data_IF_372512569397
#
_entry.id   IF_372512569397
#
_cell.length_a   1.000
_cell.length_b   1.000
_cell.length_c   1.000
_cell.angle_alpha   90.00
_cell.angle_beta   90.00
_cell.angle_gamma   90.00
#
_symmetry.space_group_name_H-M   'P 1'
#
loop_
_entity.id
_entity.type
_entity.pdbx_description
1 polymer ?
#
# COMPACT_ATOMS: atom_id res chain seq x y z
N UNK A 1 1.59 -40.22 68.07
CA UNK A 1 2.91 -40.82 67.75
C UNK A 1 3.67 -40.82 66.24
N UNK A 2 4.70 -39.71 66.88
CA UNK A 2 6.07 -40.79 66.67
C UNK A 2 6.08 -41.39 65.16
N UNK A 3 7.42 -40.56 64.42
CA UNK A 3 8.80 -40.72 64.80
C UNK A 3 9.36 -39.95 63.88
N UNK A 4 10.32 -39.12 63.70
CA UNK A 4 11.91 -38.75 63.55
C UNK A 4 12.74 -40.09 62.99
N UNK A 5 13.46 -39.19 61.83
CA UNK A 5 14.94 -39.60 61.88
C UNK A 5 15.76 -38.47 60.66
N UNK A 6 16.62 -37.70 60.58
CA UNK A 6 17.90 -37.52 60.62
C UNK A 6 18.95 -37.92 59.90
N UNK A 7 19.53 -36.86 59.53
CA UNK A 7 20.98 -36.19 58.88
C UNK A 7 21.62 -37.61 58.40
N UNK A 8 22.21 -36.74 56.77
CA UNK A 8 23.75 -36.89 57.07
C UNK A 8 24.31 -36.31 55.87
N UNK A 9 24.89 -34.97 56.39
CA UNK A 9 26.36 -34.30 55.38
C UNK A 9 27.31 -35.62 55.48
N UNK A 10 27.25 -34.49 53.80
CA UNK A 10 28.66 -34.82 53.47
C UNK A 10 29.28 -33.33 52.52
N UNK A 11 30.37 -32.63 52.92
CA UNK A 11 30.93 -32.20 52.84
C UNK A 11 32.12 -32.77 51.95
N UNK A 12 32.11 -32.12 50.35
CA UNK A 12 33.30 -32.15 50.10
C UNK A 12 33.75 -31.17 49.30
N UNK A 13 35.43 -30.33 49.72
CA UNK A 13 36.15 -29.28 49.15
C UNK A 13 36.87 -29.83 47.91
N UNK A 14 36.90 -29.38 46.55
CA UNK A 14 37.47 -29.18 45.74
C UNK A 14 38.08 -27.80 45.45
N UNK A 15 39.62 -27.75 46.02
CA UNK A 15 39.81 -26.23 45.03
C UNK A 15 40.27 -26.09 43.69
N UNK A 16 40.47 -25.06 43.40
CA UNK A 16 41.42 -24.44 41.84
C UNK A 16 41.13 -24.44 40.86
N UNK A 17 41.04 -23.57 40.36
CA UNK A 17 41.69 -22.80 39.30
C UNK A 17 40.71 -21.51 38.61
N UNK A 18 41.52 -20.61 38.13
CA UNK A 18 40.77 -19.18 37.69
C UNK A 18 41.03 -19.31 36.93
N UNK A 19 39.86 -19.09 35.90
CA UNK A 19 39.55 -18.71 34.20
C UNK A 19 38.52 -17.59 34.12
N UNK A 20 39.25 -16.56 33.85
CA UNK A 20 38.58 -15.21 33.22
C UNK A 20 37.10 -14.88 33.04
N UNK A 21 37.07 -13.80 34.03
CA UNK A 21 36.11 -13.31 33.63
C UNK A 21 34.72 -12.96 32.78
N UNK A 22 33.42 -13.78 32.44
CA UNK A 22 32.64 -13.04 31.91
C UNK A 22 31.38 -12.02 32.70
N UNK A 23 32.07 -10.89 32.10
CA UNK A 23 30.96 -10.01 32.67
C UNK A 23 29.21 -10.17 32.98
N UNK A 24 28.56 -10.63 33.65
CA UNK A 24 27.05 -10.59 33.16
C UNK A 24 26.31 -9.76 32.63
N UNK A 25 25.70 -10.18 31.93
CA UNK A 25 25.03 -9.25 30.94
C UNK A 25 23.81 -8.68 31.90
N UNK A 26 23.63 -7.30 32.39
CA UNK A 26 22.93 -7.05 33.71
C UNK A 26 21.72 -7.21 32.97
N UNK A 27 20.66 -7.74 33.68
CA UNK A 27 19.28 -7.46 33.51
C UNK A 27 19.16 -6.41 33.40
N UNK A 28 18.48 -5.57 32.00
CA UNK A 28 17.69 -4.95 31.78
C UNK A 28 16.05 -5.42 32.59
N UNK A 29 16.20 -4.42 33.85
CA UNK A 29 14.73 -4.44 34.84
C UNK A 29 13.32 -3.77 33.67
N UNK A 30 12.62 -4.34 32.95
CA UNK A 30 11.64 -4.03 32.64
C UNK A 30 10.90 -3.36 33.49
N UNK A 31 10.63 -2.15 33.59
CA UNK A 31 9.55 -1.44 34.46
C UNK A 31 8.22 -2.13 33.87
N UNK A 32 7.80 -2.68 34.92
CA UNK A 32 6.07 -3.28 34.48
C UNK A 32 5.15 -2.54 34.94
N UNK A 33 5.35 -0.86 35.27
CA UNK A 33 4.12 -0.01 35.00
C UNK A 33 3.87 0.49 33.19
N UNK A 34 4.69 0.58 32.58
CA UNK A 34 4.17 1.03 31.42
C UNK A 34 3.47 0.18 30.19
N UNK A 35 3.15 -1.28 30.95
CA UNK A 35 2.73 -1.95 30.01
C UNK A 35 1.00 -2.41 29.71
N UNK A 36 0.49 -1.54 30.83
CA UNK A 36 -0.99 -1.35 31.25
C UNK A 36 -1.85 -0.62 30.26
N UNK A 37 -1.46 0.44 29.56
CA UNK A 37 -1.63 1.54 28.35
C UNK A 37 -1.81 0.85 27.36
N UNK A 38 -0.90 0.52 26.58
CA UNK A 38 -1.10 0.46 25.49
C UNK A 38 -1.68 -1.10 24.73
N UNK A 39 -1.92 -1.52 25.60
CA UNK A 39 -2.98 -2.85 25.63
C UNK A 39 -4.45 -2.30 25.45
N UNK A 40 -4.88 -1.12 26.09
CA UNK A 40 -5.91 -0.67 25.78
C UNK A 40 -6.67 0.09 24.68
N UNK A 41 -5.24 0.36 24.50
CA UNK A 41 -5.52 1.36 22.95
C UNK A 41 -5.33 0.18 21.70
N UNK A 42 -4.24 -0.81 21.83
CA UNK A 42 -4.15 -2.03 20.97
C UNK A 42 -5.70 -2.72 20.92
N UNK A 43 -6.55 -2.95 21.65
CA UNK A 43 -7.57 -3.66 21.64
C UNK A 43 -8.99 -2.87 20.93
N UNK A 44 -8.89 -1.32 21.35
CA UNK A 44 -9.87 -0.22 20.36
C UNK A 44 -9.51 -0.57 18.60
N UNK A 45 -8.57 -0.01 18.80
CA UNK A 45 -7.93 -0.08 17.27
C UNK A 45 -8.68 -1.61 16.73
N UNK A 46 -7.90 -2.23 17.03
CA UNK A 46 -8.49 -3.71 16.58
C UNK A 46 -10.24 -4.11 16.40
N UNK A 47 -10.72 -3.38 17.42
CA UNK A 47 -11.83 -3.93 17.20
C UNK A 47 -12.90 -3.22 16.34
N UNK A 48 -12.20 -1.74 16.33
CA UNK A 48 -12.79 -0.85 15.08
C UNK A 48 -12.64 -1.88 13.38
N UNK A 49 -11.22 -2.00 13.05
CA UNK A 49 -10.58 -2.69 12.31
C UNK A 49 -11.87 -3.82 12.10
N UNK A 50 -11.95 -4.71 12.73
CA UNK A 50 -12.42 -5.75 12.62
C UNK A 50 -14.08 -5.67 12.61
N UNK A 51 -14.86 -4.24 12.68
CA UNK A 51 -16.04 -4.09 12.60
C UNK A 51 -16.13 -3.11 10.74
N UNK A 52 -14.95 -2.49 10.81
CA UNK A 52 -14.88 -2.00 9.39
C UNK A 52 -14.47 -2.66 8.43
N UNK A 53 -13.67 -3.81 8.88
CA UNK A 53 -13.86 -5.16 7.16
C UNK A 53 -14.61 -5.93 7.72
N UNK A 54 -15.42 -5.90 8.74
CA UNK A 54 -16.49 -6.80 8.79
C UNK A 54 -17.96 -6.16 7.88
N UNK A 55 -17.96 -4.63 7.91
CA UNK A 55 -18.52 -4.06 6.82
C UNK A 55 -18.24 -4.10 5.31
N UNK A 56 -17.20 -3.82 5.36
CA UNK A 56 -16.45 -3.84 3.82
C UNK A 56 -16.78 -5.52 3.20
N UNK A 57 -16.99 -6.52 3.99
CA UNK A 57 -17.16 -7.75 3.91
C UNK A 57 -18.46 -8.03 3.35
N UNK A 58 -18.92 -7.69 4.33
CA UNK A 58 -20.71 -7.31 4.19
C UNK A 58 -21.41 -6.81 2.59
N UNK A 59 -20.69 -5.80 2.24
CA UNK A 59 -20.75 -5.14 1.28
C UNK A 59 -20.73 -6.45 -0.04
N UNK A 60 -19.83 -6.72 0.27
CA UNK A 60 -18.69 -7.91 -1.08
C UNK A 60 -20.07 -8.85 -1.34
N UNK A 61 -20.92 -9.26 -0.38
CA UNK A 61 -21.77 -10.30 -0.54
C UNK A 61 -22.82 -10.08 -1.39
N UNK A 62 -22.95 -8.79 -2.27
CA UNK A 62 -23.81 -8.14 -2.95
C UNK A 62 -23.95 -8.32 -4.23
N UNK A 63 -24.31 -9.21 -5.13
CA UNK A 63 -24.84 -9.84 -6.41
C UNK A 63 -24.37 -8.34 -7.46
N UNK A 64 -23.17 -8.92 -8.50
CA UNK A 64 -22.98 -7.60 -9.30
C UNK A 64 -24.15 -7.34 -9.82
N UNK A 65 -24.01 -5.94 -10.19
CA UNK A 65 -25.33 -4.92 -11.04
C UNK A 65 -24.54 -4.52 -12.50
N UNK A 66 -25.47 -5.46 -13.46
CA UNK A 66 -25.31 -5.05 -14.41
C UNK A 66 -24.82 -3.47 -15.03
N UNK A 67 -24.47 -3.56 -15.88
CA UNK A 67 -24.26 -1.85 -16.56
C UNK A 67 -24.10 -1.79 -17.98
N UNK A 68 -24.14 -0.53 -18.64
CA UNK A 68 -23.36 -0.49 -20.12
C UNK A 68 -22.51 -0.44 -20.56
N UNK A 69 -22.08 -1.51 -21.51
CA UNK A 69 -21.57 -2.06 -22.46
C UNK A 69 -21.12 -3.50 -21.69
N UNK A 70 -21.52 -3.75 -20.72
CA UNK A 70 -21.18 -5.20 -20.47
C UNK A 70 -21.80 -6.05 -21.47
N UNK A 71 -21.71 -7.22 -22.04
CA UNK A 71 -22.03 -8.00 -22.67
C UNK A 71 -22.50 -9.45 -22.08
N UNK A 72 -23.82 -9.73 -21.75
CA UNK A 72 -24.19 -10.59 -21.71
C UNK A 72 -25.02 -11.96 -22.38
N UNK A 73 -24.13 -13.06 -21.81
CA UNK A 73 -24.77 -14.61 -22.85
C UNK A 73 -26.27 -14.79 -21.64
N UNK A 74 -27.29 -15.29 -22.77
CA UNK A 74 -28.38 -15.58 -22.12
C UNK A 74 -28.70 -16.94 -23.07
N UNK A 75 -29.35 -17.98 -22.48
CA UNK A 75 -29.62 -19.07 -22.87
C UNK A 75 -31.31 -19.28 -22.62
N UNK A 76 -32.13 -19.69 -23.57
CA UNK A 76 -33.52 -20.29 -22.87
C UNK A 76 -34.03 -20.99 -23.81
N UNK A 77 -34.53 -21.69 -22.35
CA UNK A 77 -34.47 -23.21 -22.96
C UNK A 77 -36.26 -23.55 -23.61
N UNK A 78 -36.37 -24.33 -24.47
CA UNK A 78 -37.81 -24.60 -25.25
C UNK A 78 -37.97 -23.26 -26.62
N UNK A 79 -36.78 -22.43 -26.51
CA UNK A 79 -37.84 -21.36 -27.80
C UNK A 79 -37.34 -21.75 -29.20
N UNK A 80 -36.78 -22.58 -29.42
CA UNK A 80 -37.40 -23.41 -30.58
C UNK A 80 -37.02 -24.95 -30.24
N UNK A 81 -38.17 -25.74 -31.00
CA UNK A 81 -38.38 -27.54 -31.28
C UNK A 81 -36.65 -28.16 -31.31
N UNK A 82 -36.00 -27.64 -31.06
CA UNK A 82 -34.86 -28.05 -31.25
C UNK A 82 -33.84 -28.50 -30.38
N UNK A 83 -33.37 -29.63 -29.84
CA UNK A 83 -32.68 -30.33 -28.82
C UNK A 83 -31.69 -29.49 -28.41
N UNK A 84 -30.85 -28.60 -29.23
CA UNK A 84 -29.51 -27.47 -28.72
C UNK A 84 -30.58 -26.34 -28.31
N UNK A 85 -30.00 -25.87 -27.01
CA UNK A 85 -30.08 -24.73 -26.49
C UNK A 85 -29.23 -23.45 -26.98
N UNK A 86 -30.14 -22.72 -27.57
CA UNK A 86 -29.27 -21.47 -27.82
C UNK A 86 -29.34 -20.61 -27.55
N UNK A 87 -27.85 -20.26 -27.17
CA UNK A 87 -26.98 -19.63 -26.56
C UNK A 87 -26.63 -18.16 -27.13
N UNK A 88 -27.14 -16.57 -27.14
CA UNK A 88 -26.91 -15.72 -27.38
C UNK A 88 -26.42 -14.62 -26.79
N UNK A 89 -25.62 -13.64 -27.58
CA UNK A 89 -24.71 -12.93 -26.55
C UNK A 89 -25.58 -11.35 -27.29
N UNK A 90 -25.44 -10.52 -25.88
CA UNK A 90 -26.16 -9.39 -26.12
C UNK A 90 -25.17 -8.19 -25.13
N UNK A 91 -25.00 -7.27 -26.10
CA UNK A 91 -24.31 -5.93 -25.18
C UNK A 91 -25.11 -4.99 -24.90
N UNK A 92 -25.22 -4.73 -23.46
CA UNK A 92 -26.29 -3.76 -22.45
C UNK A 92 -25.90 -2.24 -23.72
N UNK A 93 -26.95 -1.75 -23.70
CA UNK A 93 -26.22 -0.15 -24.10
C UNK A 93 -26.52 0.57 -23.23
N UNK A 94 -25.57 2.01 -23.48
CA UNK A 94 -25.57 2.77 -23.05
C UNK A 94 -26.38 3.56 -21.81
N UNK A 95 -27.69 3.03 -22.29
CA UNK A 95 -28.73 3.43 -21.59
C UNK A 95 -29.62 1.91 -20.76
N UNK A 96 -28.62 1.04 -20.47
CA UNK A 96 -29.62 0.05 -19.36
C UNK A 96 -29.66 -1.00 -20.52
N UNK A 97 -30.04 -0.90 -22.07
CA UNK A 97 -30.99 -1.97 -22.19
C UNK A 97 -30.60 -2.83 -23.32
N UNK A 98 -30.91 -4.30 -23.19
CA UNK A 98 -30.60 -5.26 -24.31
C UNK A 98 -31.89 -5.50 -25.05
N UNK A 99 -31.95 -5.52 -26.49
CA UNK A 99 -32.74 -6.27 -27.08
C UNK A 99 -32.78 -7.92 -27.36
N UNK A 100 -33.88 -8.54 -26.97
CA UNK A 100 -34.03 -10.00 -27.01
C UNK A 100 -34.92 -9.94 -28.44
N UNK A 101 -34.41 -10.63 -29.31
CA UNK A 101 -35.42 -11.38 -30.20
C UNK A 101 -37.40 -12.00 -29.61
N UNK A 102 -38.37 -11.72 -29.99
CA UNK A 102 -39.80 -12.16 -29.34
C UNK A 102 -39.50 -10.93 -28.01
N UNK A 103 -38.85 -10.88 -26.96
CA UNK A 103 -39.54 -9.63 -26.46
C UNK A 103 -39.02 -8.40 -26.10
N UNK A 104 -38.33 -8.01 -27.36
CA UNK A 104 -37.91 -6.39 -27.80
C UNK A 104 -37.10 -6.28 -26.69
N UNK A 105 -36.94 -4.59 -26.71
CA UNK A 105 -36.20 -4.36 -25.34
C UNK A 105 -36.82 -4.48 -24.08
N UNK A 106 -35.37 -4.69 -23.53
CA UNK A 106 -35.32 -5.22 -21.99
C UNK A 106 -34.21 -3.94 -21.31
N UNK A 107 -34.94 -2.93 -20.04
CA UNK A 107 -34.30 -2.44 -19.48
C UNK A 107 -33.47 -3.71 -18.24
N UNK A 108 -32.22 -3.73 -18.75
CA UNK A 108 -31.62 -5.11 -17.45
C UNK A 108 -30.27 -3.57 -16.90
N UNK A 109 -30.17 -2.78 -17.07
CA UNK A 109 -29.25 -1.68 -16.65
C UNK A 109 -29.46 -1.45 -14.72
N UNK A 110 -28.22 -1.64 -13.84
CA UNK A 110 -28.69 -1.71 -12.49
C UNK A 110 -29.40 -3.10 -11.56
N UNK A 111 -29.77 -3.70 -12.41
CA UNK A 111 -30.35 -5.62 -11.90
C UNK A 111 -29.01 -6.35 -11.93
N UNK A 112 -29.66 -7.38 -10.49
CA UNK A 112 -28.35 -9.01 -10.98
C UNK A 112 -28.95 -9.47 -12.05
N UNK A 113 -28.15 -10.68 -12.36
CA UNK A 113 -28.24 -11.42 -12.82
C UNK A 113 -29.46 -12.70 -13.07
N UNK A 114 -29.91 -12.57 -11.48
CA UNK A 114 -31.26 -13.44 -10.80
C UNK A 114 -32.47 -12.70 -11.40
N UNK A 115 -32.20 -11.17 -10.86
CA UNK A 115 -33.49 -10.32 -11.32
C UNK A 115 -33.75 -9.95 -12.98
N UNK A 116 -32.75 -10.28 -13.91
CA UNK A 116 -32.53 -10.12 -14.86
C UNK A 116 -33.14 -11.42 -15.72
N UNK A 117 -32.67 -12.90 -15.18
CA UNK A 117 -33.34 -14.09 -15.43
C UNK A 117 -34.87 -14.20 -15.27
N UNK A 118 -35.26 -13.48 -13.60
CA UNK A 118 -36.89 -13.41 -13.53
C UNK A 118 -37.72 -12.71 -14.40
N UNK A 119 -36.88 -11.81 -14.83
CA UNK A 119 -37.53 -10.41 -15.82
C UNK A 119 -37.99 -11.02 -16.81
N UNK A 120 -36.73 -11.78 -17.39
CA UNK A 120 -36.93 -12.36 -18.99
C UNK A 120 -37.95 -13.68 -19.07
N UNK A 121 -38.19 -14.78 -17.94
CA UNK A 121 -39.04 -15.47 -17.62
C UNK A 121 -40.42 -15.10 -17.78
N UNK A 122 -40.53 -13.94 -16.82
CA UNK A 122 -42.00 -13.55 -16.63
C UNK A 122 -42.80 -12.77 -17.94
N UNK A 123 -41.56 -12.20 -18.79
CA UNK A 123 -41.90 -11.29 -19.69
C UNK A 123 -42.23 -12.48 -21.07
N UNK A 124 -42.04 -14.09 -21.24
CA UNK A 124 -41.82 -14.96 -21.85
C UNK A 124 -43.21 -14.99 -21.67
N UNK A 125 -43.70 -15.98 -20.28
CA UNK A 125 -44.88 -16.39 -19.81
C UNK A 125 -46.13 -15.65 -19.93
N UNK A 126 -46.05 -13.86 -19.78
CA UNK A 126 -47.19 -13.02 -20.08
C UNK A 126 -47.16 -12.76 -21.58
N UNK A 127 -46.14 -12.77 -22.12
CA UNK A 127 -46.71 -12.51 -23.48
C UNK A 127 -47.02 -13.88 -24.25
N UNK A 128 -47.28 -14.93 -23.79
CA UNK A 128 -47.82 -16.20 -24.42
C UNK A 128 -46.59 -16.69 -25.38
N UNK A 129 -45.50 -16.60 -25.15
CA UNK A 129 -44.42 -17.08 -26.10
C UNK A 129 -44.50 -18.47 -25.77
N UNK A 130 -43.60 -18.76 -24.19
CA UNK A 130 -44.06 -19.58 -23.94
C UNK A 130 -44.53 -20.36 -22.66
N UNK A 131 -44.98 -21.71 -22.23
CA UNK A 131 -45.58 -21.35 -21.28
C UNK A 131 -45.09 -21.49 -19.87
N UNK A 132 -43.61 -22.39 -19.43
CA UNK A 132 -42.94 -22.48 -18.24
C UNK A 132 -41.81 -21.87 -19.23
N UNK A 133 -41.09 -20.71 -18.90
CA UNK A 133 -39.71 -20.40 -19.80
C UNK A 133 -38.79 -20.58 -18.74
N UNK A 134 -37.38 -20.98 -19.01
CA UNK A 134 -36.03 -21.42 -18.27
C UNK A 134 -35.31 -20.38 -18.49
N UNK A 135 -34.82 -19.34 -18.50
CA UNK A 135 -33.76 -18.66 -19.16
C UNK A 135 -32.37 -18.62 -18.06
N UNK A 136 -31.32 -18.98 -18.59
CA UNK A 136 -29.82 -18.96 -18.34
C UNK A 136 -29.58 -17.26 -18.55
N UNK A 137 -28.66 -16.46 -17.81
CA UNK A 137 -28.14 -15.33 -17.80
C UNK A 137 -27.08 -15.13 -17.11
N UNK A 138 -26.11 -15.17 -17.50
CA UNK A 138 -24.64 -14.83 -17.15
C UNK A 138 -23.69 -13.40 -17.62
N UNK A 139 -22.75 -13.36 -17.01
CA UNK A 139 -21.86 -11.84 -17.90
C UNK A 139 -20.86 -12.75 -18.42
N UNK A 140 -20.77 -12.47 -19.65
CA UNK A 140 -19.42 -12.96 -20.58
C UNK A 140 -18.55 -11.65 -20.61
N UNK A 141 -18.95 -10.65 -20.45
CA UNK A 141 -17.81 -9.56 -20.30
C UNK A 141 -17.91 -8.47 -19.42
N UNK A 142 -17.40 -8.18 -18.59
CA UNK A 142 -17.82 -7.11 -17.46
C UNK A 142 -17.02 -6.01 -18.39
N UNK A 143 -17.74 -4.77 -18.49
CA UNK A 143 -17.42 -4.04 -19.59
C UNK A 143 -17.51 -2.65 -18.92
N UNK A 144 -18.39 -2.53 -17.54
CA UNK A 144 -18.90 -1.67 -17.64
C UNK A 144 -18.57 -0.67 -16.50
N UNK A 145 -17.68 -1.47 -15.93
CA UNK A 145 -16.57 -0.91 -14.99
C UNK A 145 -15.44 -0.91 -14.71
N UNK A 146 -14.42 -0.27 -14.82
CA UNK A 146 -13.14 -0.69 -15.34
C UNK A 146 -12.21 0.12 -14.21
N UNK A 147 -11.24 -0.15 -13.93
CA UNK A 147 -9.91 0.69 -12.99
C UNK A 147 -8.65 0.55 -13.95
N UNK A 148 -8.06 1.67 -13.59
CA UNK A 148 -7.04 1.93 -14.64
C UNK A 148 -5.48 1.73 -13.83
N UNK A 149 -4.60 0.87 -13.70
CA UNK A 149 -3.59 0.99 -12.66
C UNK A 149 -2.77 1.24 -13.67
N UNK A 150 -1.68 2.42 -13.13
CA UNK A 150 -0.67 2.63 -13.78
C UNK A 150 0.65 3.23 -12.86
N UNK A 151 1.81 3.32 -13.08
CA UNK A 151 2.93 3.56 -12.67
C UNK A 151 3.89 1.78 -12.02
N UNK A 152 4.35 2.48 -10.55
CA UNK A 152 5.22 1.30 -10.27
C UNK A 152 4.54 0.19 -9.40
N UNK A 153 4.23 -0.16 -10.74
CA UNK A 153 3.18 -2.33 -10.73
C UNK A 153 3.87 -2.74 -11.14
N UNK A 154 3.59 -4.22 -10.63
CA UNK A 154 4.42 -5.22 -11.59
C UNK A 154 3.56 -5.63 -13.13
N UNK A 155 2.37 -5.57 -13.53
CA UNK A 155 0.98 -5.18 -13.70
C UNK A 155 0.47 -4.52 -14.45
N UNK A 156 1.13 -3.32 -15.45
CA UNK A 156 0.28 -1.87 -15.37
C UNK A 156 -0.72 -2.47 -15.94
N UNK A 157 -2.03 -1.72 -16.18
CA UNK A 157 -3.29 -2.00 -17.20
C UNK A 157 -4.69 -1.82 -16.73
N UNK A 158 -5.48 -2.17 -17.31
CA UNK A 158 -6.82 -1.43 -17.35
C UNK A 158 -7.59 -3.29 -16.56
N UNK A 159 -8.32 -3.20 -15.60
CA UNK A 159 -9.07 -4.28 -14.96
C UNK A 159 -10.72 -4.16 -14.72
N UNK A 160 -11.08 -5.03 -15.63
CA UNK A 160 -12.73 -5.21 -15.44
C UNK A 160 -12.87 -5.62 -13.28
N UNK A 161 -13.89 -4.67 -13.06
CA UNK A 161 -14.65 -5.10 -11.54
C UNK A 161 -15.32 -5.69 -11.79
N UNK A 162 -15.35 -6.94 -11.22
CA UNK A 162 -16.89 -8.48 -11.17
C UNK A 162 -17.45 -8.44 -9.86
N UNK A 163 -17.00 -7.40 -8.62
CA UNK A 163 -17.72 -7.23 -7.29
C UNK A 163 -18.31 -5.78 -7.57
N UNK A 164 -19.03 -5.69 -6.48
CA UNK A 164 -19.68 -4.34 -6.36
C UNK A 164 -19.11 -3.60 -5.51
N UNK A 165 -18.17 -3.86 -4.54
CA UNK A 165 -17.37 -3.62 -3.85
C UNK A 165 -15.70 -4.11 -3.68
N UNK A 166 -15.06 -3.35 -4.46
CA UNK A 166 -13.68 -3.16 -4.96
C UNK A 166 -12.99 -2.05 -4.25
N UNK A 167 -11.60 -2.54 -3.38
CA UNK A 167 -10.56 -2.05 -2.69
C UNK A 167 -9.29 -1.55 -3.38
N UNK A 168 -8.89 -0.15 -2.96
CA UNK A 168 -7.04 -0.51 -3.32
C UNK A 168 -6.36 -1.20 -3.34
N UNK A 169 -6.35 -2.09 -2.19
CA UNK A 169 -5.62 -3.43 -1.79
C UNK A 169 -5.96 -4.91 -3.09
N UNK A 170 -7.24 -4.66 -3.17
CA UNK A 170 -7.61 -5.50 -4.42
C UNK A 170 -7.00 -5.38 -5.24
N UNK A 171 -7.11 -4.33 -5.92
CA UNK A 171 -6.52 -3.68 -7.12
C UNK A 171 -5.23 -3.79 -7.32
N UNK A 172 -4.39 -3.60 -6.27
CA UNK A 172 -3.23 -3.68 -6.46
C UNK A 172 -2.80 -5.08 -6.61
N UNK A 173 -2.98 -5.77 -5.25
CA UNK A 173 -2.88 -7.56 -5.09
C UNK A 173 -3.30 -8.04 -7.15
N UNK A 174 -3.97 -7.48 -7.82
CA UNK A 174 -4.28 -8.07 -8.98
C UNK A 174 -3.71 -7.43 -10.13
N UNK A 175 -2.80 -6.50 -10.17
CA UNK A 175 -1.48 -5.91 -10.37
C UNK A 175 -0.40 -5.96 -10.29
N UNK A 176 -0.31 -7.39 -9.30
CA UNK A 176 0.89 -8.03 -8.57
C UNK A 176 1.84 -7.14 -8.00
N UNK A 177 1.09 -6.35 -6.86
CA UNK A 177 1.36 -5.92 -5.97
C UNK A 177 2.65 -4.63 -7.00
N UNK A 178 3.07 -3.70 -5.41
CA UNK A 178 3.88 -2.09 -6.04
C UNK A 178 5.41 -2.98 -6.61
N UNK A 179 6.05 -2.54 -7.21
CA UNK A 179 7.60 -2.58 -7.35
C UNK A 179 8.64 -2.88 -6.50
N UNK A 180 9.28 -2.98 -6.97
CA UNK A 180 10.52 -2.56 -5.82
C UNK A 180 10.89 -0.61 -5.79
N UNK A 181 10.95 -0.62 -7.12
CA UNK A 181 11.01 1.26 -6.70
C UNK A 181 9.83 1.97 -6.88
N UNK A 182 8.75 1.12 -6.63
CA UNK A 182 7.32 2.20 -6.18
C UNK A 182 7.61 2.79 -4.68
N UNK A 183 6.96 4.01 -4.80
CA UNK A 183 6.93 5.17 -3.52
C UNK A 183 6.14 4.99 -2.57
N UNK A 184 6.37 5.14 -1.59
CA UNK A 184 5.05 4.71 0.12
C UNK A 184 3.90 5.01 -0.15
N UNK A 185 3.67 5.96 -1.41
CA UNK A 185 2.61 6.30 -1.97
C UNK A 185 1.23 6.09 -2.94
N UNK A 186 0.48 5.81 -3.17
CA UNK A 186 -0.25 5.75 -4.52
C UNK A 186 -1.85 6.60 -4.42
N UNK A 187 -1.58 7.10 -5.26
CA UNK A 187 -2.71 8.23 -5.66
C UNK A 187 -4.21 7.52 -6.32
N UNK A 188 -5.48 7.66 -5.68
CA UNK A 188 -6.37 7.10 -6.60
C UNK A 188 -7.48 8.65 -7.29
N UNK A 189 -7.24 8.54 -8.08
CA UNK A 189 -7.97 9.78 -9.41
C UNK A 189 -9.13 9.64 -9.12
N UNK A 190 -9.91 10.34 -8.84
CA UNK A 190 -11.81 9.64 -9.51
C UNK A 190 -12.22 11.00 -9.71
N UNK A 191 -13.10 10.92 -11.05
CA UNK A 191 -13.51 12.05 -11.78
C UNK A 191 -14.91 11.77 -11.03
N UNK A 192 -15.51 12.78 -10.39
CA UNK A 192 -16.70 13.06 -10.15
C UNK A 192 -17.91 13.79 -11.31
N UNK A 193 -18.64 13.81 -11.09
CA UNK A 193 -19.65 14.46 -12.45
C UNK A 193 -20.04 15.78 -11.97
N UNK A 194 -19.45 17.16 -12.93
CA UNK A 194 -19.64 18.13 -12.59
C UNK A 194 -18.13 18.92 -12.59
N UNK A 195 -16.99 17.85 -11.87
CA UNK A 195 -15.86 18.72 -11.70
C UNK A 195 -14.95 18.21 -12.79
N UNK A 196 -14.27 19.60 -13.12
CA UNK A 196 -13.66 19.98 -14.40
C UNK A 196 -11.71 18.68 -13.59
N UNK A 197 -11.62 19.13 -12.87
CA UNK A 197 -10.64 18.20 -12.08
C UNK A 197 -10.86 17.07 -11.19
N UNK A 198 -10.41 15.74 -11.36
CA UNK A 198 -10.37 14.77 -10.77
C UNK A 198 -9.68 14.83 -9.27
N UNK A 199 -11.11 14.50 -7.90
CA UNK A 199 -10.26 14.46 -6.37
C UNK A 199 -9.56 13.17 -7.16
N UNK A 200 -8.70 13.81 -5.64
CA UNK A 200 -7.02 13.17 -6.11
C UNK A 200 -7.10 12.40 -4.17
N UNK A 201 -7.30 10.98 -3.70
CA UNK A 201 -7.59 10.77 -3.07
C UNK A 201 -5.70 9.94 -2.96
N UNK A 202 -5.14 10.03 -1.50
CA UNK A 202 -3.25 9.47 -1.48
C UNK A 202 -3.31 8.71 -0.32
N UNK A 203 -2.88 7.90 -0.47
CA UNK A 203 -3.03 6.59 0.24
C UNK A 203 -1.53 6.18 0.68
N UNK A 204 -1.12 5.79 1.75
CA UNK A 204 0.13 5.94 2.29
C UNK A 204 0.11 4.00 1.86
N UNK A 205 0.94 3.23 1.27
CA UNK A 205 1.34 2.34 0.40
C UNK A 205 1.51 0.94 2.03
N UNK A 206 2.96 1.91 2.86
CA UNK A 206 3.64 1.14 3.77
C UNK A 206 2.47 0.91 5.17
N UNK A 207 1.78 1.90 5.40
CA UNK A 207 0.92 2.26 6.09
C UNK A 207 -0.54 0.87 5.89
N UNK A 208 -0.99 1.14 4.69
CA UNK A 208 -1.97 -0.48 4.61
C UNK A 208 -0.87 -1.46 4.49
N UNK A 209 -0.34 -1.98 3.81
CA UNK A 209 0.47 -3.27 4.06
C UNK A 209 1.25 -3.71 4.95
N UNK A 210 1.74 -2.87 6.23
CA UNK A 210 2.80 -3.26 6.85
C UNK A 210 1.99 -3.17 8.46
N UNK A 211 1.14 -1.73 7.93
CA UNK A 211 0.71 -1.49 9.48
C UNK A 211 -0.96 -2.30 9.54
N UNK A 212 -1.64 -2.72 8.66
CA UNK A 212 -2.69 -3.14 8.48
C UNK A 212 -4.16 -2.26 8.32
N UNK A 213 -3.57 -0.83 8.55
CA UNK A 213 -4.64 0.14 8.83
C UNK A 213 -5.38 0.17 7.19
N UNK A 214 -6.39 -0.44 7.83
CA UNK A 214 -7.54 -1.12 6.72
C UNK A 214 -8.47 0.22 5.98
N UNK A 215 -8.35 0.93 7.23
CA UNK A 215 -9.29 2.10 7.57
C UNK A 215 -9.01 3.14 6.04
N UNK A 216 -7.21 3.06 5.59
CA UNK A 216 -6.57 3.80 4.39
C UNK A 216 -7.08 2.57 3.32
N UNK A 217 -7.74 1.28 3.18
CA UNK A 217 -8.38 0.77 2.36
C UNK A 217 -9.20 1.53 0.92
N UNK A 218 -9.13 2.44 0.81
CA UNK A 218 -10.11 3.46 -0.38
C UNK A 218 -10.81 2.19 -0.82
N UNK A 219 -12.25 2.56 -1.13
CA UNK A 219 -13.08 1.72 -2.03
C UNK A 219 -13.03 2.43 -3.15
N UNK A 220 -13.06 1.46 -4.59
CA UNK A 220 -12.83 2.18 -5.95
C UNK A 220 -14.30 1.86 -6.29
N UNK A 221 -14.69 3.16 -7.44
CA UNK A 221 -15.42 2.87 -8.53
C UNK A 221 -15.38 3.05 -9.68
N UNK A 222 -15.85 2.55 -10.76
CA UNK A 222 -15.76 2.26 -12.11
C UNK A 222 -15.08 4.02 -12.68
N UNK A 223 -14.21 3.31 -13.33
CA UNK A 223 -13.25 4.80 -14.28
C UNK A 223 -12.08 5.58 -13.17
N UNK A 224 -11.93 5.22 -12.03
CA UNK A 224 -10.68 5.29 -10.86
C UNK A 224 -9.53 5.07 -11.61
N UNK A 225 -9.29 5.74 -11.51
CA UNK A 225 -7.10 5.67 -12.31
C UNK A 225 -6.28 6.06 -10.68
N UNK A 226 -5.44 4.42 -10.75
CA UNK A 226 -4.70 4.15 -9.45
C UNK A 226 -3.40 4.46 -9.89
N UNK A 227 -2.61 5.45 -9.40
CA UNK A 227 -1.17 5.97 -10.02
C UNK A 227 -0.46 5.84 -8.75
N UNK A 228 0.74 4.40 -8.76
CA UNK A 228 1.68 4.37 -7.99
C UNK A 228 2.68 5.42 -8.34
N UNK A 229 3.59 6.26 -7.98
CA UNK A 229 4.93 6.78 -8.18
C UNK A 229 6.19 6.09 -8.49
N UNK A 230 6.95 6.47 -8.77
CA UNK A 230 8.24 6.10 -9.00
C UNK A 230 8.95 6.44 -7.18
N UNK A 231 9.53 5.55 -6.46
CA UNK A 231 9.97 6.15 -5.46
C UNK A 231 11.14 7.46 -5.80
N UNK A 232 10.58 8.70 -4.78
CA UNK A 232 12.02 9.68 -4.39
C UNK A 232 13.07 9.45 -4.34
N UNK A 233 13.83 10.08 -4.62
CA UNK A 233 15.32 10.45 -3.98
C UNK A 233 15.61 11.34 -3.18
N UNK A 234 16.91 10.26 -2.44
CA UNK A 234 17.48 11.22 -1.39
C UNK A 234 18.56 11.08 -1.93
N UNK A 235 19.91 12.33 -1.40
CA UNK A 235 21.22 12.16 -1.97
C UNK A 235 21.51 11.97 -0.70
N UNK A 236 23.23 10.84 -1.07
CA UNK A 236 24.39 11.08 0.35
C UNK A 236 26.08 10.87 -0.46
N UNK A 237 26.32 12.20 -0.18
CA UNK A 237 27.89 12.55 -0.42
C UNK A 237 28.53 12.97 0.91
N UNK A 238 30.01 13.21 0.25
CA UNK A 238 31.00 13.60 1.02
C UNK A 238 31.97 11.95 1.16
N UNK A 239 31.95 11.71 2.66
CA UNK A 239 33.33 11.26 2.96
C UNK A 239 32.57 9.93 3.03
N UNK A 240 31.63 8.93 2.00
CA UNK A 240 30.75 8.12 1.96
C UNK A 240 31.40 6.89 0.65
N UNK A 241 31.43 5.80 1.05
CA UNK A 241 32.00 4.47 0.67
C UNK A 241 31.31 4.55 -0.95
N UNK A 242 30.07 5.06 -1.35
CA UNK A 242 29.12 4.86 -2.48
C UNK A 242 28.15 5.97 -2.20
N UNK A 243 28.58 7.42 -2.83
CA UNK A 243 28.28 8.22 -2.87
C UNK A 243 26.93 8.30 -4.02
N UNK A 244 26.02 8.97 -4.07
CA UNK A 244 24.90 8.79 -5.13
C UNK A 244 23.50 9.09 -4.55
N UNK A 245 22.68 9.13 -5.40
CA UNK A 245 20.90 8.89 -5.40
C UNK A 245 20.46 7.67 -4.58
N UNK A 246 19.38 7.76 -3.30
CA UNK A 246 19.34 6.52 -2.88
C UNK A 246 17.71 6.28 -2.95
N UNK A 247 16.59 5.71 -3.72
CA UNK A 247 15.49 5.67 -3.17
C UNK A 247 14.88 5.69 -2.08
N UNK A 248 14.15 6.15 -2.09
CA UNK A 248 13.04 6.29 -0.32
C UNK A 248 12.03 5.30 -0.56
N UNK A 249 11.90 4.18 -0.69
CA UNK A 249 11.22 3.19 -1.16
C UNK A 249 10.15 3.09 0.43
N UNK A 250 10.73 3.17 1.73
CA UNK A 250 10.20 3.02 3.28
C UNK A 250 10.49 3.98 3.99
N UNK A 251 10.15 4.66 5.04
CA UNK A 251 10.42 5.52 6.05
C UNK A 251 12.31 5.30 6.69
N UNK A 252 12.89 6.15 6.38
CA UNK A 252 14.49 5.96 5.87
C UNK A 252 14.76 6.36 6.90
N UNK A 253 15.93 6.43 8.10
CA UNK A 253 16.76 7.56 8.85
C UNK A 253 18.13 7.83 7.84
N UNK A 254 18.79 8.91 8.50
CA UNK A 254 19.94 9.18 7.85
C UNK A 254 21.36 8.59 8.55
N UNK A 255 21.21 7.65 9.37
CA UNK A 255 21.85 6.79 9.38
C UNK A 255 22.02 5.46 8.85
N UNK A 256 20.89 5.06 8.69
CA UNK A 256 20.25 3.40 7.35
C UNK A 256 21.06 4.13 5.77
N UNK A 257 20.41 5.05 5.82
CA UNK A 257 20.84 5.81 4.31
C UNK A 257 22.29 5.66 4.00
N UNK A 258 22.90 6.27 5.03
CA UNK A 258 24.72 6.26 4.95
C UNK A 258 25.18 4.86 5.03
N UNK A 259 24.18 3.96 5.79
CA UNK A 259 24.65 2.81 5.83
C UNK A 259 24.27 1.83 4.48
N UNK A 260 23.21 2.17 3.65
CA UNK A 260 22.97 1.89 1.98
C UNK A 260 24.16 2.63 1.18
N UNK A 261 24.44 3.63 1.21
CA UNK A 261 25.65 3.96 0.41
C UNK A 261 26.76 3.30 1.05
N UNK A 262 26.86 2.76 1.66
CA UNK A 262 28.17 1.54 1.98
C UNK A 262 28.95 1.57 3.39
N UNK A 263 28.69 2.59 3.92
CA UNK A 263 28.94 3.59 5.32
C UNK A 263 30.32 4.82 4.42
N UNK A 264 30.20 5.40 5.98
CA UNK A 264 31.46 6.22 6.18
C UNK A 264 32.87 6.05 5.93
N UNK A 265 33.46 6.50 5.07
CA UNK A 265 35.18 6.89 4.57
C UNK A 265 35.71 6.77 6.21
N UNK A 266 37.53 6.07 6.63
CA UNK A 266 37.92 6.55 7.45
C UNK A 266 38.27 7.94 7.78
N UNK A 267 38.11 8.64 6.65
CA UNK A 267 38.55 10.25 6.96
C UNK A 267 37.07 11.26 7.44
N UNK A 268 36.28 10.70 7.52
CA UNK A 268 34.94 11.23 7.76
C UNK A 268 34.31 11.86 8.88
N UNK A 269 34.01 13.16 9.20
CA UNK A 269 34.12 13.79 10.55
C UNK A 269 32.49 13.63 10.98
N UNK A 270 32.81 12.17 11.76
CA UNK A 270 31.33 11.99 12.11
C UNK A 270 30.28 13.21 13.25
N UNK A 271 30.82 13.89 13.11
CA UNK A 271 29.99 15.19 14.27
C UNK A 271 29.32 15.90 13.53
N UNK A 272 29.81 16.47 12.44
CA UNK A 272 29.97 17.33 12.00
C UNK A 272 28.73 17.13 10.36
N UNK A 273 28.06 15.74 10.58
CA UNK A 273 27.56 15.55 9.46
C UNK A 273 25.91 16.70 9.66
N UNK A 274 25.68 17.00 8.30
CA UNK A 274 24.20 17.33 8.47
C UNK A 274 23.70 16.92 7.34
N UNK A 275 22.16 17.52 6.94
CA UNK A 275 20.78 17.22 6.01
C UNK A 275 21.04 18.11 5.25
N UNK A 276 21.10 18.58 4.23
CA UNK A 276 20.09 19.70 3.62
C UNK A 276 18.64 19.15 3.25
N UNK A 277 17.66 20.08 3.48
CA UNK A 277 16.11 19.66 2.97
C UNK A 277 15.60 21.13 2.54
N UNK A 278 15.01 20.93 1.52
CA UNK A 278 14.32 22.10 0.56
C UNK A 278 12.99 22.27 1.83
N UNK A 279 12.73 23.53 1.80
CA UNK A 279 11.45 23.83 2.76
C UNK A 279 10.75 24.48 1.65
N UNK A 280 9.44 23.87 1.18
CA UNK A 280 8.34 24.83 0.53
C UNK A 280 8.84 24.98 -0.64
N UNK A 281 8.18 25.89 -1.58
CA UNK A 281 8.34 26.42 -3.01
C UNK A 281 9.24 27.64 -2.81
N UNK A 282 9.14 27.74 -1.90
CA UNK A 282 9.99 29.58 -1.87
C UNK A 282 11.18 29.00 -1.53
N UNK A 283 11.93 27.99 -1.97
CA UNK A 283 13.77 28.23 -2.56
C UNK A 283 14.36 28.15 -0.79
N UNK A 284 13.54 27.75 0.10
CA UNK A 284 14.44 28.09 1.70
C UNK A 284 14.66 26.80 1.82
N UNK A 285 16.24 26.44 2.30
CA UNK A 285 17.24 25.29 2.50
C UNK A 285 16.94 25.47 4.39
N UNK A 286 16.72 24.22 4.60
CA UNK A 286 17.05 23.37 6.42
C UNK A 286 18.22 23.08 6.28
N UNK A 287 18.76 23.37 6.99
CA UNK A 287 20.25 22.15 7.76
C UNK A 287 19.69 22.18 9.24
N UNK A 288 20.20 20.77 8.89
CA UNK A 288 20.12 19.77 9.91
C UNK A 288 21.41 18.90 10.68
N UNK A 289 21.74 19.64 11.50
CA UNK A 289 23.21 19.09 12.07
C UNK A 289 22.90 17.63 12.54
N UNK A 290 23.53 16.89 12.02
CA UNK A 290 23.43 15.36 12.82
C UNK A 290 24.71 15.15 13.23
N UNK A 291 24.59 14.76 14.25
CA UNK A 291 25.86 13.44 14.77
C UNK A 291 26.13 12.49 14.88
N UNK A 292 26.64 11.84 14.21
CA UNK A 292 26.80 10.17 13.69
C UNK A 292 27.23 9.58 15.07
N UNK A 293 28.58 9.69 15.98
CA UNK A 293 28.67 9.35 17.18
C UNK A 293 27.60 9.10 18.13
N UNK A 294 27.04 10.24 18.31
CA UNK A 294 25.94 10.26 19.41
C UNK A 294 24.62 9.63 18.80
N UNK A 295 24.59 9.73 17.81
CA UNK A 295 23.29 8.57 16.85
C UNK A 295 23.97 6.97 17.53
N UNK A 296 25.14 6.62 17.05
CA UNK A 296 25.59 5.39 17.19
C UNK A 296 25.60 5.21 18.72
N UNK A 297 25.92 6.33 19.68
CA UNK A 297 25.57 5.83 21.00
C UNK A 297 24.40 5.79 21.46
N UNK A 298 23.70 6.19 20.83
CA UNK A 298 21.93 6.24 21.41
C UNK A 298 21.63 7.28 22.40
N UNK A 299 22.65 8.83 22.29
CA UNK A 299 22.61 9.50 22.93
C UNK A 299 22.22 10.99 21.84
N UNK A 300 21.74 10.76 21.14
CA UNK A 300 20.78 11.65 19.95
C UNK A 300 19.86 10.99 18.69
N UNK A 301 18.59 11.43 18.47
CA UNK A 301 17.41 10.95 17.83
C UNK A 301 18.01 10.87 16.44
N UNK A 302 18.16 10.07 15.72
CA UNK A 302 18.11 10.05 14.34
C UNK A 302 17.13 10.78 13.46
N UNK A 303 17.63 11.28 12.32
CA UNK A 303 16.35 11.89 11.37
C UNK A 303 15.87 11.52 10.68
N UNK A 304 14.49 11.37 10.42
CA UNK A 304 13.91 10.73 9.35
C UNK A 304 13.89 11.71 7.87
N UNK A 305 14.19 11.26 6.96
CA UNK A 305 14.50 11.49 5.65
C UNK A 305 13.21 11.76 5.01
N UNK A 306 13.27 12.72 3.97
CA UNK A 306 12.24 13.18 3.03
C UNK A 306 12.50 13.07 1.92
N UNK A 307 11.98 13.04 0.85
CA UNK A 307 12.19 13.29 -0.77
C UNK A 307 12.97 14.94 -1.14
N UNK A 308 14.19 14.22 -1.78
CA UNK A 308 15.27 15.23 -2.49
C UNK A 308 15.94 15.80 -1.30
N UNK A 309 16.40 15.22 0.16
CA UNK A 309 17.21 15.28 0.99
C UNK A 309 18.37 14.92 0.53
N UNK A 310 19.54 15.94 0.95
CA UNK A 310 21.28 15.56 0.65
C UNK A 310 21.17 15.68 2.07
N UNK A 311 21.79 14.45 2.29
CA UNK A 311 22.80 13.84 3.98
C UNK A 311 24.00 13.76 3.19
N UNK A 312 24.49 15.04 3.77
CA UNK A 312 26.42 15.13 3.66
C UNK A 312 27.00 14.96 4.38
N UNK A 313 28.18 14.51 4.38
CA UNK A 313 28.95 13.69 5.52
C UNK A 313 30.90 14.57 5.41
N UNK A 314 31.20 15.44 5.56
CA UNK A 314 32.18 16.28 5.44
C UNK A 314 33.60 15.54 5.83
N UNK A 315 34.46 15.78 5.51
CA UNK A 315 35.82 15.20 6.00
C UNK A 315 36.37 16.20 6.83
N UNK A 316 37.46 15.05 7.82
CA UNK A 316 38.11 15.37 9.02
C UNK A 316 38.53 16.65 8.75
N UNK A 317 39.40 16.79 7.67
CA UNK A 317 40.14 18.16 7.36
C UNK A 317 39.88 19.14 6.70
N UNK A 318 38.32 19.23 6.63
CA UNK A 318 37.97 20.14 5.50
C UNK A 318 37.01 21.25 7.10
N UNK A 319 38.02 22.15 6.90
CA UNK A 319 37.70 23.38 8.14
C UNK A 319 36.44 23.99 7.19
N UNK A 320 35.07 23.64 6.68
CA UNK A 320 33.77 24.13 6.03
C UNK A 320 33.62 25.52 6.71
N UNK A 321 33.95 26.68 6.13
CA UNK A 321 33.73 27.68 6.13
C UNK A 321 32.12 28.08 5.68
N UNK A 322 30.88 28.37 6.06
CA UNK A 322 29.99 28.03 6.02
C UNK A 322 29.68 29.08 4.65
N UNK A 323 30.51 29.96 4.10
CA UNK A 323 30.33 30.16 2.52
C UNK A 323 30.64 29.15 1.77
N UNK A 324 31.63 28.32 1.87
CA UNK A 324 32.07 27.37 0.90
C UNK A 324 31.25 26.04 1.06
N UNK A 325 30.26 26.05 1.78
CA UNK A 325 29.06 25.19 2.03
C UNK A 325 28.06 25.65 1.37
N UNK A 326 27.70 26.76 1.13
CA UNK A 326 26.69 27.31 0.34
C UNK A 326 26.99 27.17 -1.43
N UNK A 327 28.39 27.62 -1.60
CA UNK A 327 28.76 27.72 -3.13
C UNK A 327 28.92 26.31 -3.44
N UNK A 328 29.28 25.33 -2.63
CA UNK A 328 28.86 23.61 -2.84
C UNK A 328 27.45 23.19 -3.49
N UNK A 329 26.69 23.76 -2.49
CA UNK A 329 25.26 23.28 -2.64
C UNK A 329 24.47 24.02 -4.02
N UNK A 330 24.72 24.81 -4.37
CA UNK A 330 24.46 25.85 -5.56
C UNK A 330 25.08 24.76 -6.34
N UNK A 331 26.10 24.49 -6.82
CA UNK A 331 26.57 23.53 -7.90
C UNK A 331 25.79 22.50 -7.74
N UNK A 332 25.25 21.34 -6.55
CA UNK A 332 24.89 20.19 -6.93
C UNK A 332 23.53 20.57 -7.07
N UNK A 333 22.57 21.69 -6.87
CA UNK A 333 21.61 21.82 -7.68
C UNK A 333 21.49 22.33 -8.67
N UNK A 334 22.14 22.91 -9.39
CA UNK A 334 21.99 23.29 -10.57
C UNK A 334 22.25 21.99 -11.40
N UNK A 335 23.11 21.24 -11.16
CA UNK A 335 23.22 20.21 -12.28
C UNK A 335 22.01 19.31 -11.90
N UNK A 336 21.24 19.10 -11.10
CA UNK A 336 20.34 18.00 -11.37
C UNK A 336 19.22 18.77 -11.76
N UNK A 337 18.81 19.91 -12.26
CA UNK A 337 18.16 20.12 -13.20
C UNK A 337 18.69 20.30 -14.51
N UNK A 338 19.81 19.60 -14.84
CA UNK A 338 19.84 19.27 -16.32
C UNK A 338 19.75 17.78 -16.54
N UNK A 339 19.76 16.94 -15.53
CA UNK A 339 19.70 15.16 -15.92
C UNK A 339 17.96 15.53 -16.27
N UNK A 340 16.69 15.66 -16.16
CA UNK A 340 15.81 15.64 -16.24
C UNK A 340 14.77 16.55 -17.41
N UNK A 341 15.92 17.04 -18.22
CA UNK A 341 15.48 17.53 -19.73
C UNK A 341 15.83 16.26 -21.17
#
# INVERSE_FOLDING_TARGET
MRSTAILLFIALAITGCATHGRRPLSRIALNKQGMTEDNAFSDDVSRDIVQQTRHLLSLRDTDYLVGPDDVLEISIFEWEMSEETKTLEFRVSETGVISLPALGALNVGGKSIQDIQALIETQLSTKGILQNPRAGVAVREYRSRRIAVIGEVNAPGVYAIHENVTTLMDMLTLAGGPTRNAGQIAHVLRKEKGKFEPVKITVNLQSLFDQGSFDLNAVLQGDDVIYVPKAPLIYVYGSIQSPGGYALTRSMRALEAIALAGGITRDAAKKECFIVRRAGTSGTELVIGINLHDIESGKARDAFLKEGDVVHVPDSGAKIAGRELWDFFRGIFTFTYRLDQ
#
